data_IF_029613205339
#
_entry.id   IF_029613205339
#
_cell.length_a   1.000
_cell.length_b   1.000
_cell.length_c   1.000
_cell.angle_alpha   90.00
_cell.angle_beta   90.00
_cell.angle_gamma   90.00
#
_symmetry.space_group_name_H-M   'P 1'
#
loop_
_entity.id
_entity.type
_entity.pdbx_description
1 polymer ?
#
# COMPACT_ATOMS: atom_id res chain seq x y z
N UNK A 1 -3.99 1.32 3.11
CA UNK A 1 -4.26 1.90 1.57
C UNK A 1 -4.95 3.06 1.83
N UNK A 2 -5.98 3.15 2.69
CA UNK A 2 -6.09 5.20 2.78
C UNK A 2 -5.46 6.22 2.92
N UNK A 3 -4.38 6.22 2.82
CA UNK A 3 -2.96 7.35 3.12
C UNK A 3 -2.46 7.45 1.58
N UNK A 4 -2.26 6.46 0.82
CA UNK A 4 -2.09 6.26 -0.85
C UNK A 4 -3.00 7.02 -1.25
N UNK A 5 -4.70 6.50 -1.22
CA UNK A 5 -5.41 7.24 -1.88
C UNK A 5 -5.90 8.49 -1.42
N UNK A 6 -5.71 8.97 -0.15
CA UNK A 6 -5.61 10.52 0.36
C UNK A 6 -4.50 11.36 -0.56
N UNK A 7 -3.15 10.94 -0.71
CA UNK A 7 -2.09 11.48 -1.27
C UNK A 7 -2.48 11.92 -2.92
N UNK A 8 -3.49 10.58 -3.82
CA UNK A 8 -3.82 10.34 -5.02
C UNK A 8 -4.99 11.36 -5.26
N UNK A 9 -5.84 11.61 -4.57
CA UNK A 9 -6.61 12.33 -4.45
C UNK A 9 -6.77 13.54 -4.24
N UNK A 10 -5.65 14.05 -3.48
CA UNK A 10 -5.02 15.30 -3.30
C UNK A 10 -4.55 16.37 -4.64
N UNK A 11 -3.33 15.36 -5.58
CA UNK A 11 -3.35 15.23 -6.90
C UNK A 11 -4.35 15.19 -7.94
N UNK A 12 -5.24 14.47 -7.77
CA UNK A 12 -6.23 14.13 -8.80
C UNK A 12 -7.53 14.79 -8.16
N UNK A 13 -7.37 15.74 -7.88
CA UNK A 13 -8.82 16.50 -7.13
C UNK A 13 -10.13 16.11 -8.19
N UNK A 14 -11.58 15.84 -7.64
CA UNK A 14 -12.57 15.92 -8.77
C UNK A 14 -13.19 17.31 -9.22
N UNK A 15 -13.56 17.34 -10.52
CA UNK A 15 -13.76 18.33 -11.60
C UNK A 15 -15.36 17.69 -11.69
N UNK A 16 -16.14 16.74 -11.51
CA UNK A 16 -17.67 16.10 -11.20
C UNK A 16 -18.23 16.65 -9.60
N UNK A 17 -18.93 17.37 -10.01
CA UNK A 17 -19.51 18.65 -8.92
C UNK A 17 -20.54 17.16 -7.85
N UNK A 18 -21.39 16.21 -8.88
CA UNK A 18 -21.76 14.82 -8.08
C UNK A 18 -21.24 14.14 -7.22
N UNK A 19 -20.08 13.50 -7.81
CA UNK A 19 -19.26 12.84 -6.89
C UNK A 19 -18.29 13.75 -5.63
N UNK A 20 -18.38 15.46 -5.75
CA UNK A 20 -17.83 15.81 -4.16
C UNK A 20 -19.08 16.14 -3.62
N UNK A 21 -20.15 16.42 -3.92
CA UNK A 21 -21.72 16.46 -3.40
C UNK A 21 -21.62 15.31 -2.06
N UNK A 22 -21.70 14.08 -2.80
CA UNK A 22 -21.97 12.86 -2.95
C UNK A 22 -20.73 12.35 -1.59
N UNK A 23 -19.74 12.52 -1.50
CA UNK A 23 -18.18 12.33 -0.66
C UNK A 23 -18.67 13.50 0.52
N UNK A 24 -18.88 14.85 0.23
CA UNK A 24 -19.16 16.21 1.31
C UNK A 24 -20.47 14.95 2.29
N UNK A 25 -21.93 14.46 1.43
CA UNK A 25 -22.99 13.94 2.16
C UNK A 25 -22.60 13.15 3.25
N UNK A 26 -21.62 11.95 2.61
CA UNK A 26 -21.35 10.75 3.16
C UNK A 26 -20.20 11.23 4.45
N UNK A 27 -19.39 12.24 4.62
CA UNK A 27 -18.20 12.63 5.42
C UNK A 27 -19.85 13.34 6.28
N UNK A 28 -20.65 14.46 6.11
CA UNK A 28 -21.78 14.80 7.08
C UNK A 28 -22.41 13.74 7.59
N UNK A 29 -22.85 12.55 7.24
CA UNK A 29 -23.20 11.60 7.52
C UNK A 29 -22.80 10.94 8.90
N UNK A 30 -21.03 10.13 8.45
CA UNK A 30 -20.58 9.71 9.19
C UNK A 30 -19.76 10.60 10.58
N UNK A 31 -20.04 12.09 10.39
CA UNK A 31 -20.01 13.36 11.78
C UNK A 31 -21.36 13.48 12.53
N UNK A 32 -22.66 13.12 12.22
CA UNK A 32 -23.93 13.06 12.66
C UNK A 32 -24.34 12.17 13.16
N UNK A 33 -24.08 10.85 12.70
CA UNK A 33 -24.18 9.52 13.63
C UNK A 33 -23.72 9.57 14.88
N UNK A 34 -25.03 9.50 15.65
CA UNK A 34 -25.36 9.30 17.14
C UNK A 34 -24.44 7.76 17.81
N UNK A 35 -24.69 6.89 16.43
CA UNK A 35 -23.66 5.62 17.29
C UNK A 35 -22.49 5.10 17.47
N UNK A 36 -21.59 6.23 17.53
CA UNK A 36 -20.24 6.32 17.44
C UNK A 36 -19.82 5.26 15.84
N UNK A 37 -20.71 5.10 15.34
CA UNK A 37 -20.11 4.61 13.93
C UNK A 37 -18.85 4.53 13.37
N UNK A 38 -18.47 5.66 13.13
CA UNK A 38 -17.07 6.38 13.07
C UNK A 38 -16.11 5.80 13.33
N UNK A 39 -16.13 5.71 15.10
CA UNK A 39 -15.29 5.28 15.59
C UNK A 39 -15.03 3.74 15.97
N UNK A 40 -16.04 2.85 15.46
CA UNK A 40 -16.41 1.56 14.99
C UNK A 40 -15.62 1.04 13.56
N UNK A 41 -16.29 1.65 12.79
CA UNK A 41 -15.69 1.47 11.26
C UNK A 41 -14.06 1.78 11.65
N UNK A 42 -13.83 2.85 11.73
CA UNK A 42 -12.28 2.93 11.87
C UNK A 42 -11.46 1.91 13.29
N UNK A 43 -11.93 1.11 13.65
CA UNK A 43 -11.10 0.29 14.82
C UNK A 43 -10.78 -1.09 14.15
N UNK A 44 -12.39 -1.00 13.20
CA UNK A 44 -11.81 -2.26 12.24
C UNK A 44 -11.10 -2.20 10.79
N UNK A 45 -11.13 -1.18 10.37
CA UNK A 45 -10.24 -0.29 9.24
C UNK A 45 -8.71 -0.50 9.61
N UNK A 46 -8.56 -0.19 10.93
CA UNK A 46 -7.02 -0.68 11.11
C UNK A 46 -6.53 -2.04 11.29
N UNK A 47 -7.28 -2.66 11.76
CA UNK A 47 -7.08 -4.66 11.02
C UNK A 47 -7.06 -4.64 9.62
N UNK A 48 -7.48 -4.26 8.65
CA UNK A 48 -7.46 -4.44 7.56
C UNK A 48 -6.08 -4.15 6.95
N UNK A 49 -5.39 -5.20 5.81
CA UNK A 49 -4.49 -5.30 5.52
C UNK A 49 -4.14 -4.87 4.43
N UNK A 50 -2.96 -4.88 3.92
CA UNK A 50 -2.56 -4.59 2.14
C UNK A 50 -3.05 -4.88 1.37
N UNK A 51 -4.71 -5.46 1.58
CA UNK A 51 -5.12 -5.65 0.25
C UNK A 51 -4.59 -5.98 -1.40
N UNK A 52 -4.43 -5.14 -2.19
CA UNK A 52 -3.85 -5.02 -2.99
C UNK A 52 -2.24 -5.32 -3.36
N UNK A 53 -1.69 -5.72 -2.22
CA UNK A 53 0.05 -6.07 -2.57
C UNK A 53 -0.52 -8.01 -2.51
N UNK A 54 -1.35 -8.10 -1.47
CA UNK A 54 -1.96 -9.29 -1.64
C UNK A 54 -2.31 -10.24 -2.72
N UNK A 55 -3.23 -9.37 -3.04
CA UNK A 55 -3.70 -9.65 -4.70
C UNK A 55 -2.86 -10.05 -5.65
N UNK A 56 -1.92 -8.65 -5.52
CA UNK A 56 -1.03 -8.42 -6.99
C UNK A 56 0.25 -9.57 -6.65
N UNK A 57 0.21 -9.97 -5.29
CA UNK A 57 0.89 -11.76 -5.18
C UNK A 57 0.39 -12.81 -5.37
N UNK A 58 -0.72 -12.57 -5.37
CA UNK A 58 -1.69 -13.93 -6.53
C UNK A 58 -1.63 -13.95 -7.54
N UNK A 59 -1.19 -12.81 -8.36
CA UNK A 59 -1.43 -12.49 -9.81
C UNK A 59 0.27 -13.09 -10.11
N UNK A 60 1.64 -12.72 -9.46
CA UNK A 60 2.92 -13.82 -9.24
C UNK A 60 2.87 -15.14 -9.06
N UNK A 61 3.34 -15.48 -10.32
CA UNK A 61 2.95 -17.34 -10.59
C UNK A 61 4.09 -18.09 -9.62
N UNK A 62 4.89 -17.55 -8.37
CA UNK A 62 6.30 -18.19 -7.76
C UNK A 62 5.46 -18.38 -6.64
N UNK A 63 4.67 -19.42 -6.08
CA UNK A 63 4.46 -19.47 -4.86
C UNK A 63 6.06 -20.31 -4.51
N UNK A 64 7.04 -19.83 -3.68
CA UNK A 64 8.26 -20.89 -3.57
C UNK A 64 7.39 -21.42 -2.33
N UNK A 65 7.78 -22.85 -2.92
CA UNK A 65 7.69 -24.39 -1.91
C UNK A 65 8.24 -23.79 -0.37
N UNK A 66 7.98 -24.03 0.28
CA UNK A 66 8.66 -23.96 1.64
C UNK A 66 7.93 -24.79 2.68
N UNK A 67 8.39 -26.18 2.82
CA UNK A 67 8.26 -26.71 4.31
C UNK A 67 7.08 -27.24 5.14
N UNK A 68 6.52 -28.69 4.42
CA UNK A 68 6.18 -29.64 5.45
C UNK A 68 6.94 -30.79 5.43
N UNK A 69 8.12 -30.65 6.73
CA UNK A 69 8.78 -32.06 6.83
C UNK A 69 8.60 -32.00 8.01
N UNK A 70 8.28 -32.23 8.85
CA UNK A 70 8.42 -32.98 10.56
C UNK A 70 7.66 -33.71 10.86
N UNK A 71 8.31 -34.86 11.49
CA UNK A 71 7.34 -35.37 12.37
C UNK A 71 6.93 -36.87 11.65
N UNK A 72 7.55 -38.31 11.71
CA UNK A 72 7.39 -39.13 12.62
C UNK A 72 8.67 -40.05 12.66
N UNK A 73 9.08 -40.54 13.91
CA UNK A 73 10.40 -41.10 14.36
C UNK A 73 9.67 -42.33 15.54
N UNK A 74 9.47 -43.55 15.08
CA UNK A 74 9.22 -44.10 16.61
C UNK A 74 10.75 -44.87 16.87
N UNK A 75 10.84 -44.04 18.07
CA UNK A 75 12.33 -44.83 18.75
C UNK A 75 11.74 -46.49 19.52
N UNK A 76 12.34 -46.89 18.90
CA UNK A 76 12.57 -48.51 19.65
C UNK A 76 13.89 -48.88 19.76
N UNK A 77 13.57 -49.34 20.85
CA UNK A 77 15.37 -49.73 21.52
C UNK A 77 15.41 -51.38 21.74
N UNK A 78 16.12 -51.73 20.63
CA UNK A 78 16.49 -53.12 20.89
C UNK A 78 17.58 -53.45 21.94
N UNK A 79 17.53 -54.43 23.22
CA UNK A 79 17.95 -54.80 24.39
C UNK A 79 19.03 -55.24 23.57
N UNK A 80 20.11 -54.74 24.14
CA UNK A 80 21.80 -55.19 24.13
C UNK A 80 22.92 -54.48 23.10
N UNK A 81 22.26 -53.09 22.69
CA UNK A 81 23.44 -52.02 21.93
C UNK A 81 22.09 -50.66 21.67
N UNK A 82 22.86 -49.77 21.83
CA UNK A 82 22.75 -48.62 21.81
C UNK A 82 22.26 -48.18 20.07
N UNK A 83 21.19 -48.46 19.42
CA UNK A 83 20.86 -48.19 18.00
C UNK A 83 20.22 -47.42 17.48
N UNK A 84 20.58 -46.08 17.44
CA UNK A 84 19.58 -45.23 17.06
C UNK A 84 18.93 -45.67 15.32
N UNK A 85 17.94 -45.46 15.50
CA UNK A 85 17.49 -45.38 13.93
C UNK A 85 17.05 -43.90 13.57
N UNK A 86 17.89 -43.29 12.39
CA UNK A 86 17.47 -41.80 11.69
C UNK A 86 17.24 -41.83 10.61
N UNK A 87 16.92 -40.33 9.80
CA UNK A 87 16.36 -40.10 9.01
C UNK A 87 17.05 -38.57 8.46
N UNK A 88 17.20 -38.85 7.55
CA UNK A 88 18.00 -37.75 7.03
C UNK A 88 17.48 -37.30 5.07
N UNK A 89 17.39 -36.32 4.38
CA UNK A 89 16.28 -36.35 3.67
C UNK A 89 17.26 -36.47 2.40
N UNK A 90 18.62 -36.37 2.43
CA UNK A 90 19.03 -36.49 0.70
C UNK A 90 19.78 -38.32 0.98
N UNK A 91 19.48 -38.81 2.37
CA UNK A 91 20.65 -40.25 2.83
C UNK A 91 19.27 -41.16 2.66
N UNK A 92 18.09 -40.87 3.16
CA UNK A 92 16.99 -41.67 3.97
C UNK A 92 17.71 -42.12 5.15
N UNK A 93 16.64 -42.87 5.52
CA UNK A 93 16.76 -43.89 6.64
C UNK A 93 18.28 -44.55 7.00
N UNK A 94 18.99 -44.27 8.00
CA UNK A 94 19.85 -45.58 8.24
C UNK A 94 20.23 -45.90 9.89
N UNK A 95 20.90 -46.63 9.90
CA UNK A 95 20.81 -46.93 11.81
C UNK A 95 22.22 -46.47 12.14
N UNK A 96 22.78 -46.42 13.28
CA UNK A 96 23.48 -45.56 14.07
C UNK A 96 23.78 -46.41 15.10
N UNK A 97 24.82 -46.92 15.45
CA UNK A 97 25.49 -47.75 16.24
C UNK A 97 26.03 -47.22 17.18
N UNK A 98 26.06 -46.93 18.33
CA UNK A 98 27.40 -46.61 19.18
C UNK A 98 27.80 -47.23 19.34
N UNK A 99 29.29 -47.18 20.29
CA UNK A 99 30.07 -47.46 21.23
C UNK A 99 30.68 -49.12 20.61
N UNK A 100 30.62 -49.13 19.30
CA UNK A 100 31.44 -50.20 18.38
C UNK A 100 32.61 -51.03 19.34
N UNK A 101 33.11 -49.95 19.29
CA UNK A 101 34.78 -50.43 20.21
C UNK A 101 35.13 -51.15 21.17
N UNK A 102 34.05 -51.01 21.92
CA UNK A 102 33.89 -51.59 23.23
C UNK A 102 33.70 -53.29 23.22
N UNK A 103 33.29 -54.48 22.29
CA UNK A 103 33.68 -55.69 22.20
C UNK A 103 33.25 -55.99 20.58
N UNK A 104 33.35 -55.91 19.91
CA UNK A 104 32.63 -56.06 18.64
C UNK A 104 34.09 -56.62 17.33
N UNK A 105 34.23 -57.52 17.44
CA UNK A 105 35.22 -58.18 16.22
C UNK A 105 34.82 -57.87 14.82
N UNK A 106 33.35 -57.95 14.65
CA UNK A 106 33.03 -57.92 13.23
C UNK A 106 31.53 -57.18 12.88
N UNK A 107 30.65 -56.32 12.69
CA UNK A 107 29.65 -56.08 12.07
C UNK A 107 29.49 -57.49 10.66
N UNK A 108 27.68 -58.18 11.42
CA UNK A 108 27.08 -58.92 10.42
C UNK A 108 27.87 -58.21 9.27
N UNK A 109 26.99 -59.26 8.27
CA UNK A 109 27.20 -59.22 6.29
C UNK A 109 25.61 -58.41 6.39
N UNK A 110 24.92 -58.27 6.91
CA UNK A 110 23.66 -57.70 6.34
C UNK A 110 23.72 -56.30 7.05
N UNK A 111 24.51 -55.64 7.27
CA UNK A 111 24.60 -54.17 7.56
C UNK A 111 25.73 -53.83 6.40
N UNK A 112 24.93 -52.89 5.54
CA UNK A 112 25.64 -51.95 4.23
C UNK A 112 25.88 -50.59 4.36
N UNK A 113 26.96 -50.18 3.50
CA UNK A 113 27.26 -48.82 3.90
C UNK A 113 27.36 -48.16 4.94
N UNK A 114 28.52 -49.04 5.85
CA UNK A 114 29.17 -48.75 6.90
C UNK A 114 30.17 -47.82 7.07
N UNK A 115 29.67 -46.78 7.44
CA UNK A 115 30.71 -45.90 7.84
C UNK A 115 30.98 -45.32 9.00
N UNK A 116 32.42 -45.22 9.32
CA UNK A 116 32.82 -45.20 10.58
C UNK A 116 33.33 -43.83 10.77
N UNK A 117 32.64 -43.61 12.05
CA UNK A 117 32.89 -42.39 12.80
C UNK A 117 33.45 -42.62 14.45
N UNK A 118 34.52 -42.65 14.40
CA UNK A 118 35.38 -42.77 15.81
C UNK A 118 34.63 -43.71 16.81
N UNK A 119 33.49 -43.53 17.76
CA UNK A 119 32.95 -44.31 18.60
C UNK A 119 31.31 -45.12 17.76
N UNK A 120 30.82 -44.54 17.01
CA UNK A 120 29.87 -44.68 16.35
C UNK A 120 29.81 -45.18 14.55
N UNK A 121 28.91 -46.29 13.98
CA UNK A 121 29.00 -46.58 12.69
C UNK A 121 27.85 -46.13 12.32
N UNK A 122 27.84 -45.39 11.59
CA UNK A 122 26.48 -44.93 10.20
C UNK A 122 26.69 -46.41 9.72
N UNK A 123 25.37 -47.41 8.88
CA UNK A 123 25.08 -48.05 8.36
C UNK A 123 23.68 -49.00 8.34
N UNK A 124 23.43 -48.97 6.82
CA UNK A 124 21.64 -49.21 6.02
C UNK A 124 21.70 -50.90 6.54
N UNK A 125 20.42 -51.39 6.32
CA UNK A 125 20.25 -52.92 5.47
C UNK A 125 19.57 -52.82 4.41
N UNK A 126 19.67 -53.58 3.23
CA UNK A 126 18.80 -53.68 2.05
C UNK A 126 17.18 -53.68 2.19
N UNK A 127 16.42 -54.31 3.20
CA UNK A 127 15.23 -54.02 3.61
C UNK A 127 14.85 -51.99 3.78
N UNK A 128 15.96 -51.86 4.79
CA UNK A 128 15.84 -50.55 5.25
C UNK A 128 15.93 -49.50 4.02
N UNK A 129 16.79 -49.99 3.23
CA UNK A 129 17.16 -49.04 1.63
C UNK A 129 15.97 -49.33 0.89
N UNK A 130 15.07 -50.26 0.93
CA UNK A 130 14.01 -50.54 0.14
C UNK A 130 13.19 -49.73 0.70
N UNK A 131 12.67 -50.07 1.98
CA UNK A 131 11.39 -48.99 3.00
C UNK A 131 11.92 -47.89 2.65
N UNK A 132 13.22 -47.45 2.83
CA UNK A 132 13.38 -45.77 2.79
C UNK A 132 12.95 -45.24 1.32
N UNK A 133 13.29 -45.69 0.23
CA UNK A 133 12.84 -45.66 -0.99
C UNK A 133 11.40 -45.16 -1.20
N UNK A 134 10.73 -46.99 -0.91
CA UNK A 134 8.90 -46.62 -0.62
C UNK A 134 8.72 -45.12 -0.13
N UNK A 135 9.44 -44.78 1.35
CA UNK A 135 8.50 -43.51 1.54
C UNK A 135 9.29 -42.64 1.43
N UNK A 136 9.82 -42.34 0.52
CA UNK A 136 10.37 -41.15 -0.19
C UNK A 136 9.75 -40.83 -1.54
N UNK A 137 9.45 -41.98 -2.32
CA UNK A 137 8.44 -42.02 -3.29
C UNK A 137 7.08 -41.71 -2.88
N UNK A 138 6.66 -41.65 -1.60
CA UNK A 138 5.37 -41.91 -0.92
C UNK A 138 5.26 -39.98 -0.56
N UNK A 139 6.44 -39.41 -0.06
CA UNK A 139 6.86 -38.53 0.13
C UNK A 139 6.35 -37.69 -0.68
N UNK A 140 7.11 -37.92 -1.86
CA UNK A 140 6.94 -36.89 -3.36
C UNK A 140 5.69 -36.98 -3.69
N UNK A 141 4.95 -38.20 -3.91
CA UNK A 141 3.36 -38.07 -3.98
C UNK A 141 2.55 -37.39 -3.54
N UNK A 142 2.48 -37.18 -2.12
CA UNK A 142 2.02 -36.50 -1.42
C UNK A 142 2.61 -34.92 -2.02
N UNK A 143 3.57 -34.77 -1.88
CA UNK A 143 3.98 -33.34 -2.37
C UNK A 143 3.42 -32.67 -4.13
N UNK A 144 3.32 -34.01 -4.76
CA UNK A 144 2.68 -33.49 -5.72
C UNK A 144 1.31 -33.44 -5.79
N UNK A 145 0.48 -33.99 -5.41
CA UNK A 145 -0.96 -34.30 -4.80
C UNK A 145 -1.16 -32.52 -4.21
N UNK A 146 -0.57 -32.14 -3.19
CA UNK A 146 -0.37 -30.97 -2.65
C UNK A 146 -0.22 -29.89 -3.40
N UNK A 147 0.57 -29.83 -4.12
CA UNK A 147 0.98 -29.15 -5.59
C UNK A 147 0.15 -29.04 -6.28
N UNK A 148 -0.74 -29.80 -6.68
CA UNK A 148 -1.65 -29.32 -7.70
C UNK A 148 -2.96 -29.15 -6.49
N UNK A 149 -3.12 -29.90 -5.62
CA UNK A 149 -4.30 -29.03 -5.08
C UNK A 149 -4.22 -26.93 -4.80
N UNK A 150 -2.87 -27.14 -4.60
CA UNK A 150 -2.53 -25.13 -4.14
C UNK A 150 -2.78 -24.65 -5.86
N UNK A 151 -2.34 -25.18 -6.81
CA UNK A 151 -2.38 -24.30 -7.97
C UNK A 151 -3.98 -24.72 -8.53
N UNK A 152 -4.79 -25.51 -8.32
CA UNK A 152 -6.28 -25.57 -8.55
C UNK A 152 -6.67 -24.42 -7.81
N UNK A 153 -6.30 -24.71 -6.38
CA UNK A 153 -6.80 -23.28 -5.48
C UNK A 153 -6.45 -22.05 -5.81
N UNK A 154 -5.33 -22.07 -6.51
CA UNK A 154 -4.91 -20.22 -6.63
C UNK A 154 -5.13 -19.95 -7.75
N UNK A 155 -5.81 -21.16 -8.87
CA UNK A 155 -6.81 -21.14 -10.30
C UNK A 155 -7.87 -20.08 -9.53
N UNK A 156 -8.58 -21.06 -9.09
CA UNK A 156 -9.97 -20.23 -8.65
C UNK A 156 -9.82 -19.53 -7.76
N UNK A 157 -8.55 -18.81 -7.11
CA UNK A 157 -8.82 -17.57 -6.42
C UNK A 157 -8.41 -16.62 -7.13
N UNK A 158 -7.99 -16.51 -8.25
CA UNK A 158 -7.57 -15.83 -9.07
C UNK A 158 -8.72 -15.19 -9.87
N UNK A 159 -10.18 -15.63 -10.14
CA UNK A 159 -10.90 -15.70 -10.80
C UNK A 159 -11.44 -14.69 -10.39
N UNK A 160 -11.50 -14.13 -9.01
CA UNK A 160 -11.99 -13.65 -8.10
C UNK A 160 -11.60 -12.15 -7.61
N UNK A 161 -10.20 -12.25 -8.43
CA UNK A 161 -9.17 -10.72 -7.75
C UNK A 161 -9.28 -10.37 -8.58
N UNK A 162 -10.57 -9.31 -9.41
CA UNK A 162 -10.84 -8.58 -10.09
C UNK A 162 -11.66 -7.77 -9.25
N UNK A 163 -13.15 -8.74 -8.86
CA UNK A 163 -13.49 -8.23 -7.50
C UNK A 163 -12.63 -8.17 -6.17
N UNK A 164 -11.96 -8.39 -6.10
CA UNK A 164 -11.75 -8.57 -5.06
C UNK A 164 -10.87 -7.22 -4.48
N UNK A 165 -10.30 -6.71 -5.81
CA UNK A 165 -9.65 -5.68 -5.70
C UNK A 165 -10.48 -4.15 -6.08
N UNK A 166 -11.62 -4.14 -6.60
CA UNK A 166 -13.07 -3.20 -6.40
C UNK A 166 -13.78 -3.13 -5.30
N UNK A 167 -13.52 -4.10 -4.58
CA UNK A 167 -14.34 -4.33 -3.14
C UNK A 167 -13.05 -2.98 -2.25
N UNK A 168 -11.54 -3.72 -2.20
CA UNK A 168 -10.52 -2.80 -1.76
C UNK A 168 -10.64 -1.54 -2.05
N UNK A 169 -10.85 -1.34 -3.61
CA UNK A 169 -10.87 0.38 -4.03
C UNK A 169 -12.12 1.08 -2.64
N UNK A 170 -13.53 0.17 -2.98
CA UNK A 170 -14.78 0.45 -1.63
C UNK A 170 -14.08 0.38 -0.51
N UNK A 171 -13.18 0.09 0.23
CA UNK A 171 -12.66 0.27 1.77
C UNK A 171 -11.88 0.83 2.19
N UNK A 172 -11.13 1.53 0.55
CA UNK A 172 -10.40 2.54 0.43
C UNK A 172 -10.61 3.83 0.71
N UNK A 173 -11.83 4.54 -0.04
CA UNK A 173 -12.51 5.13 -0.05
C UNK A 173 -13.34 5.53 1.33
N UNK A 174 -13.75 4.25 1.62
CA UNK A 174 -14.29 4.84 2.57
C UNK A 174 -13.33 5.40 3.97
N UNK A 175 -12.14 4.57 3.94
CA UNK A 175 -11.42 4.65 5.16
C UNK A 175 -10.55 6.53 4.87
N UNK A 176 -10.82 6.73 3.36
CA UNK A 176 -10.86 8.20 3.32
C UNK A 176 -11.82 9.23 4.00
N UNK A 177 -12.82 8.83 3.70
CA UNK A 177 -14.48 9.79 4.22
C UNK A 177 -14.11 9.55 5.60
N UNK A 178 -14.00 8.22 6.51
CA UNK A 178 -13.86 8.39 7.68
C UNK A 178 -12.69 9.15 8.35
N UNK A 179 -11.09 9.17 7.50
CA UNK A 179 -9.93 10.18 7.83
C UNK A 179 -11.12 11.55 7.78
N UNK A 180 -11.51 12.08 7.26
CA UNK A 180 -12.12 13.53 6.95
C UNK A 180 -13.05 13.68 7.97
N UNK A 181 -13.59 12.63 8.24
CA UNK A 181 -15.41 12.79 9.41
C UNK A 181 -14.34 12.77 10.44
N UNK A 182 -13.47 12.37 10.86
CA UNK A 182 -12.81 12.01 12.62
C UNK A 182 -11.59 13.45 12.21
N UNK A 183 -11.10 13.76 11.21
CA UNK A 183 -10.51 15.19 11.66
C UNK A 183 -11.48 16.18 11.69
N UNK A 184 -12.31 16.33 11.15
CA UNK A 184 -13.70 17.50 11.38
C UNK A 184 -14.15 17.15 13.01
N UNK A 185 -14.13 16.20 13.68
CA UNK A 185 -14.81 15.91 14.61
C UNK A 185 -13.85 16.60 15.30
N UNK A 186 -12.82 16.07 15.53
CA UNK A 186 -11.52 16.74 16.25
C UNK A 186 -11.23 18.09 17.01
N UNK A 187 -11.45 18.60 15.93
CA UNK A 187 -11.02 20.00 15.65
C UNK A 187 -11.81 21.19 16.47
N UNK A 188 -11.02 21.58 17.31
CA UNK A 188 -11.40 22.24 18.23
C UNK A 188 -12.20 23.55 17.55
N UNK A 189 -11.68 23.84 16.63
CA UNK A 189 -12.81 25.18 15.48
C UNK A 189 -13.83 24.69 14.76
N UNK A 190 -14.83 25.12 14.79
CA UNK A 190 -16.16 24.47 13.47
C UNK A 190 -15.48 24.70 12.04
N UNK A 191 -15.57 23.32 11.91
CA UNK A 191 -15.44 23.24 10.49
C UNK A 191 -17.11 23.05 9.56
N UNK A 192 -16.87 23.66 8.29
CA UNK A 192 -18.08 23.79 8.07
C UNK A 192 -18.27 23.00 6.13
N UNK A 193 -19.17 22.32 6.20
CA UNK A 193 -19.35 22.22 4.64
C UNK A 193 -19.56 23.00 3.22
N UNK A 194 -18.62 23.02 2.53
CA UNK A 194 -18.41 24.13 1.50
C UNK A 194 -20.10 23.87 0.52
N UNK A 195 -20.42 24.86 0.37
CA UNK A 195 -21.43 25.10 -0.71
C UNK A 195 -20.61 25.47 -2.08
N UNK A 196 -20.92 24.42 -3.57
CA UNK A 196 -20.44 24.85 -4.92
C UNK A 196 -21.85 26.08 -5.67
N UNK A 197 -21.00 27.02 -6.28
CA UNK A 197 -21.70 27.88 -6.99
C UNK A 197 -20.91 28.74 -7.96
N UNK A 198 -20.73 29.62 -8.63
CA UNK A 198 -20.17 30.18 -9.55
C UNK A 198 -18.96 31.56 -9.55
N UNK A 199 -19.12 31.47 -7.66
CA UNK A 199 -17.97 32.44 -7.21
C UNK A 199 -17.57 31.84 -6.48
N UNK A 200 -16.35 32.49 -5.88
CA UNK A 200 -15.52 31.69 -5.23
C UNK A 200 -16.08 33.49 -4.08
N UNK A 201 -16.92 32.45 -2.99
CA UNK A 201 -17.15 33.68 -1.44
C UNK A 201 -16.22 32.81 0.03
N UNK A 202 -15.50 33.27 0.33
CA UNK A 202 -15.06 32.75 1.83
C UNK A 202 -14.94 33.89 2.48
N UNK A 203 -15.83 33.67 3.83
CA UNK A 203 -15.40 34.66 4.86
C UNK A 203 -14.34 34.77 5.87
N UNK A 204 -13.17 35.69 5.79
CA UNK A 204 -12.50 35.94 6.47
C UNK A 204 -11.13 35.32 6.41
N UNK A 205 -10.93 35.38 5.00
CA UNK A 205 -10.07 35.00 4.47
C UNK A 205 -8.69 36.28 4.13
N UNK A 206 -7.73 36.04 4.77
CA UNK A 206 -6.32 37.03 4.61
C UNK A 206 -5.67 36.61 3.36
N UNK A 207 -5.46 35.48 3.32
CA UNK A 207 -4.09 35.00 2.39
C UNK A 207 -4.62 34.17 1.36
N UNK A 208 -3.90 34.73 0.12
CA UNK A 208 -4.21 34.02 -1.16
C UNK A 208 -3.94 32.51 -1.13
N UNK A 209 -3.10 32.07 -0.62
CA UNK A 209 -2.65 30.76 -0.23
C UNK A 209 -3.58 30.01 0.19
N UNK A 210 -4.47 30.66 1.02
CA UNK A 210 -5.46 29.98 2.26
C UNK A 210 -6.52 29.80 0.95
N UNK A 211 -6.75 30.35 0.12
CA UNK A 211 -7.89 30.25 -0.88
C UNK A 211 -7.41 29.18 -1.94
N UNK A 212 -6.08 28.69 -2.40
CA UNK A 212 -5.79 27.76 -2.87
C UNK A 212 -6.33 26.43 -2.41
N UNK A 213 -5.08 26.67 -1.05
CA UNK A 213 -5.59 25.38 0.28
C UNK A 213 -7.14 24.84 0.28
N UNK A 214 -8.06 26.10 0.65
CA UNK A 214 -9.31 25.97 0.35
C UNK A 214 -10.31 25.34 -0.73
N UNK A 215 -10.09 25.51 -1.91
CA UNK A 215 -10.18 25.02 -2.97
C UNK A 215 -10.17 23.93 -3.52
N UNK A 216 -8.84 23.21 -3.14
CA UNK A 216 -8.54 21.60 -3.28
C UNK A 216 -9.12 20.98 -1.96
N UNK A 217 -8.95 21.45 -0.93
CA UNK A 217 -10.03 20.84 0.45
C UNK A 217 -11.82 20.57 -0.19
N UNK A 218 -11.89 21.22 -0.70
CA UNK A 218 -13.52 21.52 -1.01
C UNK A 218 -13.69 20.24 -2.25
N UNK A 219 -12.83 20.60 -3.44
CA UNK A 219 -12.74 18.95 -4.18
C UNK A 219 -12.41 17.90 -3.87
N UNK A 220 -11.38 17.65 -3.13
CA UNK A 220 -11.59 16.34 -2.60
C UNK A 220 -13.30 15.73 -1.74
N UNK A 221 -13.66 16.83 -1.14
CA UNK A 221 -14.71 16.12 -0.38
C UNK A 221 -14.46 16.06 1.07
N UNK A 222 -13.74 17.43 1.77
CA UNK A 222 -13.28 17.52 2.96
C UNK A 222 -13.83 18.95 3.35
N UNK A 223 -14.63 19.04 4.72
CA UNK A 223 -14.93 19.96 4.98
C UNK A 223 -13.91 21.07 5.53
N UNK A 224 -14.33 22.06 5.40
CA UNK A 224 -13.19 23.73 5.51
C UNK A 224 -13.27 24.14 6.63
N UNK A 225 -11.88 24.70 7.11
CA UNK A 225 -11.90 25.38 8.72
C UNK A 225 -12.01 27.32 8.43
N UNK A 226 -13.73 27.34 7.61
CA UNK A 226 -14.22 29.00 7.39
C UNK A 226 -15.30 28.70 8.38
N UNK A 227 -16.13 30.25 8.41
CA UNK A 227 -17.25 30.40 8.82
C UNK A 227 -18.49 30.04 7.47
N UNK A 228 -18.14 30.26 6.58
CA UNK A 228 -18.72 30.31 5.22
C UNK A 228 -17.83 30.10 4.01
N UNK A 229 -18.40 29.57 3.24
CA UNK A 229 -17.30 28.98 1.96
C UNK A 229 -18.42 28.64 0.89
N UNK A 230 -18.59 29.52 -0.38
CA UNK A 230 -19.27 28.94 -1.59
C UNK A 230 -17.61 29.02 -2.64
N UNK A 231 -17.31 27.56 -3.25
CA UNK A 231 -16.66 27.67 -4.20
C UNK A 231 -17.11 26.99 -5.78
N UNK A 232 -16.07 27.74 -6.62
CA UNK A 232 -16.28 27.55 -8.04
C UNK A 232 -15.61 26.11 -8.16
N UNK A 233 -16.27 25.26 -8.89
CA UNK A 233 -15.64 23.88 -9.17
C UNK A 233 -14.63 24.61 -10.17
N UNK A 234 -13.11 24.12 -10.37
CA UNK A 234 -11.88 24.62 -10.92
C UNK A 234 -11.43 23.16 -11.72
N UNK A 235 -10.61 23.00 -13.11
CA UNK A 235 -10.03 22.06 -13.70
C UNK A 235 -8.64 22.30 -13.43
N UNK A 236 -8.46 23.65 -13.41
CA UNK A 236 -6.55 24.08 -12.85
C UNK A 236 -6.39 24.57 -11.82
N UNK A 237 -5.35 24.60 -11.16
CA UNK A 237 -5.09 25.81 -10.13
C UNK A 237 -3.72 26.32 -10.39
N UNK A 238 -3.70 27.86 -10.51
CA UNK A 238 -2.40 27.79 -11.17
C UNK A 238 -1.71 28.77 -10.25
N UNK A 239 -0.65 28.59 -9.81
CA UNK A 239 -0.29 29.61 -8.66
C UNK A 239 1.06 30.61 -8.89
N UNK A 240 1.15 31.78 -9.29
CA UNK A 240 2.57 32.75 -9.07
C UNK A 240 2.47 33.15 -7.72
N UNK A 241 3.02 32.29 -7.12
CA UNK A 241 3.92 32.74 -5.56
C UNK A 241 5.31 33.12 -5.77
N UNK A 242 5.53 34.14 -4.84
CA UNK A 242 7.10 34.05 -5.01
C UNK A 242 8.07 32.73 -4.10
N UNK A 243 8.65 32.14 -4.56
CA UNK A 243 9.61 31.39 -4.07
C UNK A 243 11.22 32.10 -4.13
N UNK A 244 11.63 31.59 -3.19
CA UNK A 244 13.03 32.39 -3.22
C UNK A 244 14.56 31.23 -4.02
N UNK A 245 13.88 30.86 -4.97
CA UNK A 245 14.69 30.00 -5.89
C UNK A 245 16.16 30.68 -6.59
N UNK A 246 16.87 30.52 -5.48
CA UNK A 246 18.23 30.91 -6.09
C UNK A 246 19.04 29.73 -7.35
N UNK A 247 18.36 30.28 -8.43
CA UNK A 247 18.66 29.05 -9.84
C UNK A 247 19.64 30.49 -10.33
N UNK A 248 21.05 30.06 -10.89
CA UNK A 248 22.00 30.85 -11.06
C UNK A 248 22.11 30.92 -12.30
N UNK A 249 20.89 30.85 -13.49
CA UNK A 249 21.35 31.28 -14.85
C UNK A 249 20.30 32.11 -15.19
N UNK A 250 19.05 32.97 -15.03
CA UNK A 250 18.24 34.05 -15.08
C UNK A 250 17.98 35.17 -14.24
N UNK A 251 17.80 36.13 -14.78
CA UNK A 251 17.27 36.81 -13.70
C UNK A 251 15.60 36.92 -13.21
N UNK A 252 15.64 37.33 -11.82
CA UNK A 252 14.29 36.47 -10.77
C UNK A 252 13.08 37.43 -11.98
N UNK A 253 13.25 38.35 -12.44
CA UNK A 253 11.74 39.35 -13.50
C UNK A 253 11.75 38.31 -14.62
N UNK A 254 12.75 37.68 -15.26
CA UNK A 254 12.69 36.89 -16.42
C UNK A 254 12.23 35.34 -16.23
N UNK A 255 12.45 34.81 -15.24
CA UNK A 255 11.78 33.44 -14.39
C UNK A 255 10.42 34.18 -14.15
N UNK A 256 10.12 34.94 -13.66
CA UNK A 256 8.61 35.66 -13.28
C UNK A 256 8.07 35.92 -14.55
N UNK A 257 8.48 36.26 -15.73
CA UNK A 257 7.75 36.16 -16.96
C UNK A 257 7.39 34.96 -17.79
N UNK A 258 8.40 34.09 -17.44
CA UNK A 258 7.95 33.03 -18.18
C UNK A 258 6.89 32.03 -17.52
N UNK A 259 6.89 32.24 -16.01
CA UNK A 259 5.97 31.21 -15.42
C UNK A 259 4.15 31.92 -15.68
N UNK A 260 4.59 33.51 -15.90
CA UNK A 260 3.43 34.31 -16.29
C UNK A 260 2.88 33.72 -17.59
N UNK A 261 3.76 33.61 -18.49
CA UNK A 261 3.40 33.20 -19.92
C UNK A 261 2.98 31.82 -19.83
N UNK A 262 3.41 31.24 -19.30
CA UNK A 262 3.08 29.81 -19.27
C UNK A 262 1.57 29.41 -18.55
N UNK A 263 1.40 30.22 -17.49
CA UNK A 263 -0.18 30.17 -17.28
C UNK A 263 -1.49 30.68 -18.24
N UNK A 264 -0.33 32.51 -18.94
CA UNK A 264 -1.05 32.56 -20.03
C UNK A 264 -1.55 31.89 -21.27
N UNK A 265 -0.51 30.79 -21.47
CA UNK A 265 -0.59 29.93 -23.08
C UNK A 265 -1.85 28.41 -22.54
N UNK A 266 -1.72 28.48 -20.95
CA UNK A 266 -2.79 27.23 -20.88
C UNK A 266 -4.20 27.76 -20.05
N UNK A 267 -4.54 28.87 -20.45
CA UNK A 267 -5.55 29.17 -19.89
C UNK A 267 -6.93 28.35 -20.30
N UNK A 268 -7.64 28.38 -18.74
CA UNK A 268 -8.88 28.27 -19.21
C UNK A 268 -10.17 28.91 -18.56
N UNK A 269 -11.13 28.66 -18.54
CA UNK A 269 -12.48 29.15 -17.89
C UNK A 269 -12.93 29.02 -16.64
N UNK A 270 -12.00 27.46 -16.34
CA UNK A 270 -12.29 27.46 -15.34
C UNK A 270 -11.17 26.95 -14.20
N UNK A 271 -10.12 27.83 -14.66
CA UNK A 271 -8.98 27.57 -13.74
C UNK A 271 -8.83 28.65 -12.78
N UNK A 272 -8.56 28.23 -11.67
CA UNK A 272 -8.21 29.31 -10.37
C UNK A 272 -6.54 30.34 -10.22
N UNK A 273 -6.29 31.30 -11.29
CA UNK A 273 -5.20 31.96 -11.11
C UNK A 273 -5.08 32.76 -9.94
N UNK A 274 -3.66 32.86 -9.41
CA UNK A 274 -3.30 33.26 -8.04
C UNK A 274 -2.02 34.12 -8.28
N UNK A 275 -2.18 35.18 -8.58
CA UNK A 275 -0.85 35.62 -8.67
C UNK A 275 -0.60 36.81 -7.46
N UNK A 276 0.60 36.31 -7.04
CA UNK A 276 1.63 37.27 -5.59
C UNK A 276 2.56 38.30 -6.36
N UNK A 277 2.81 39.79 -5.55
CA UNK A 277 3.82 40.13 -6.53
C UNK A 277 4.32 40.33 -8.22
N UNK A 278 3.53 40.59 -8.60
CA UNK A 278 3.72 40.38 -10.25
C UNK A 278 4.31 41.38 -10.52
N UNK A 279 5.73 41.86 -11.54
CA UNK A 279 6.13 43.08 -11.97
C UNK A 279 6.51 43.22 -11.09
N UNK A 280 7.48 42.73 -9.62
CA UNK A 280 8.40 43.25 -8.86
C UNK A 280 9.47 42.76 -9.70
N UNK A 281 10.99 43.58 -9.82
CA UNK A 281 11.97 42.93 -10.11
C UNK A 281 12.46 44.31 -11.48
N UNK A 282 10.94 44.63 -11.38
CA UNK A 282 11.04 45.98 -13.01
C UNK A 282 11.53 47.31 -12.29
N UNK A 283 11.33 48.75 -13.15
CA UNK A 283 10.83 49.81 -12.82
C UNK A 283 9.66 49.79 -12.36
N UNK A 284 8.75 50.74 -11.68
CA UNK A 284 7.55 50.74 -10.97
C UNK A 284 6.31 51.07 -12.28
N UNK A 285 6.68 51.75 -13.18
CA UNK A 285 5.84 52.21 -14.46
C UNK A 285 6.00 50.85 -15.45
N UNK A 286 6.98 50.07 -15.62
CA UNK A 286 6.85 48.59 -16.25
C UNK A 286 5.99 47.57 -15.21
N UNK A 287 6.86 47.84 -14.12
CA UNK A 287 5.81 46.69 -13.64
C UNK A 287 4.38 47.08 -13.24
N UNK A 288 3.97 48.19 -13.34
CA UNK A 288 2.27 48.32 -13.28
C UNK A 288 1.73 47.95 -14.58
N UNK A 289 2.29 48.67 -15.78
CA UNK A 289 2.08 48.69 -17.22
C UNK A 289 1.47 46.63 -17.06
N UNK A 290 2.35 45.95 -16.83
CA UNK A 290 2.55 44.33 -17.10
C UNK A 290 1.82 43.94 -16.47
N UNK A 291 1.48 44.66 -15.00
CA UNK A 291 0.21 44.10 -14.52
C UNK A 291 -1.30 44.60 -14.41
N UNK A 292 -1.49 45.39 -15.61
CA UNK A 292 -2.39 46.01 -15.93
C UNK A 292 -2.97 45.53 -17.17
N UNK A 293 -1.93 45.28 -17.65
CA UNK A 293 -1.74 44.52 -19.06
C UNK A 293 -2.45 42.76 -18.83
N UNK A 294 -1.97 42.22 -18.31
CA UNK A 294 -1.93 41.22 -17.75
C UNK A 294 -3.50 40.62 -16.81
N UNK A 295 -4.06 41.55 -16.21
CA UNK A 295 -5.74 42.04 -16.06
C UNK A 295 -6.17 42.11 -16.83
N UNK A 296 -5.85 43.03 -17.83
CA UNK A 296 -7.13 43.21 -19.28
C UNK A 296 -7.10 42.18 -19.72
N UNK A 297 -6.60 40.87 -19.80
CA UNK A 297 -6.69 39.57 -20.53
C UNK A 297 -7.65 38.75 -19.64
N UNK A 298 -7.77 38.69 -18.40
CA UNK A 298 -8.96 38.27 -17.60
C UNK A 298 -10.26 38.77 -17.50
N UNK A 299 -10.11 40.39 -17.54
CA UNK A 299 -11.67 40.84 -18.05
C UNK A 299 -12.84 40.19 -19.37
#
# INVERSE_FOLDING_TARGET
MGPRQLSTTVLQRSSDENSIKMRLESVNELINQQDNILIAVRTQLKKYQDMEKIFSSFLESDIKEQRINDIILPKTSLENFEIEFRHENERGFYLKIKNYRNGIKSLPPVFINKLHKKKIIECGTIELMKQSSKFNDIVTEISNLNNTIIKDLHSEITDYVPILFMISESVVLLDVLCGFAYFTSIQKKSYICPEFGKNIHIKNSLYLKQVAYLSIMAQIGCFLPCEYGEFKIFNSIRTRISCDDTEINASSFSKQMMEVVSILNNLDNDSLIIFDKLGRGSSFNDGFSICFAVLEIFQ
#
